data_IF_637248694148
#
_entry.id   IF_637248694148
#
_cell.length_a   1.000
_cell.length_b   1.000
_cell.length_c   1.000
_cell.angle_alpha   90.00
_cell.angle_beta   90.00
_cell.angle_gamma   90.00
#
_symmetry.space_group_name_H-M   'P 1'
#
loop_
_entity.id
_entity.type
_entity.pdbx_description
1 polymer ?
#
# COMPACT_ATOMS: atom_id res chain seq x y z
N UNK A 1 14.50 23.20 29.21
CA UNK A 1 12.68 23.01 28.47
C UNK A 1 12.54 21.97 30.07
N UNK A 2 11.63 22.19 30.71
CA UNK A 2 10.79 21.52 32.34
C UNK A 2 10.62 20.00 31.31
N UNK A 3 10.82 19.02 32.34
CA UNK A 3 10.57 17.78 31.95
C UNK A 3 9.68 17.55 31.96
N UNK A 4 8.15 18.12 32.28
CA UNK A 4 6.50 18.34 31.67
C UNK A 4 6.57 18.26 30.49
N UNK A 5 7.74 19.26 30.14
CA UNK A 5 7.40 19.52 28.40
C UNK A 5 7.74 18.34 27.76
N UNK A 6 9.25 18.03 28.08
CA UNK A 6 10.14 16.48 27.35
C UNK A 6 8.92 15.78 27.53
N UNK A 7 8.40 15.26 28.35
CA UNK A 7 7.00 14.11 28.76
C UNK A 7 6.17 13.95 27.83
N UNK A 8 5.15 15.08 27.74
CA UNK A 8 4.66 15.76 26.71
C UNK A 8 5.05 15.23 25.16
N UNK A 9 5.79 15.77 25.15
CA UNK A 9 6.68 15.76 23.82
C UNK A 9 7.16 14.33 22.93
N UNK A 10 7.29 13.77 24.05
CA UNK A 10 7.91 12.55 23.97
C UNK A 10 6.32 11.53 23.51
N UNK A 11 5.53 11.81 24.48
CA UNK A 11 4.06 11.06 24.56
C UNK A 11 3.36 11.59 22.98
N UNK A 12 3.37 12.75 22.46
CA UNK A 12 2.88 13.51 21.52
C UNK A 12 3.66 12.73 20.09
N UNK A 13 5.33 12.42 20.37
CA UNK A 13 6.32 11.85 19.58
C UNK A 13 5.40 10.12 19.54
N UNK A 14 5.00 9.62 20.27
CA UNK A 14 4.89 7.90 19.92
C UNK A 14 3.52 7.82 19.55
N UNK A 15 2.59 8.62 19.57
CA UNK A 15 1.33 8.88 19.19
C UNK A 15 1.48 8.86 17.88
N UNK A 16 2.27 9.68 17.29
CA UNK A 16 2.12 9.53 15.80
C UNK A 16 3.05 8.55 15.25
N UNK A 17 3.79 8.12 15.72
CA UNK A 17 4.16 6.88 15.29
C UNK A 17 3.12 5.71 15.38
N UNK A 18 2.79 5.68 15.71
CA UNK A 18 1.81 4.35 15.84
C UNK A 18 0.85 4.30 14.86
N UNK A 19 0.39 5.62 14.88
CA UNK A 19 -0.87 6.19 13.25
C UNK A 19 -0.21 5.52 11.98
N UNK A 20 1.36 5.05 11.87
CA UNK A 20 1.81 4.51 11.30
C UNK A 20 1.91 3.11 10.59
N UNK A 21 1.85 2.39 11.88
CA UNK A 21 1.80 0.92 12.02
C UNK A 21 0.30 0.01 12.27
N UNK A 22 -0.74 1.05 12.35
CA UNK A 22 -2.06 0.69 12.21
C UNK A 22 -2.51 -0.23 10.78
N UNK A 23 -1.81 -0.61 10.33
CA UNK A 23 -2.00 -1.04 8.87
C UNK A 23 -1.29 -3.09 8.76
N UNK A 24 0.10 -2.76 10.06
CA UNK A 24 0.99 -3.85 9.22
C UNK A 24 1.14 -4.39 7.99
N UNK A 25 0.89 -3.52 7.27
CA UNK A 25 1.76 -3.81 5.56
C UNK A 25 2.64 -2.50 5.41
N UNK A 26 3.56 -2.82 4.76
CA UNK A 26 4.63 -1.87 4.10
C UNK A 26 4.43 -1.90 2.98
N UNK A 27 4.04 -0.34 2.36
CA UNK A 27 3.43 -0.19 1.29
C UNK A 27 4.62 0.42 -0.05
N UNK A 28 4.59 -0.80 -1.09
CA UNK A 28 5.39 -0.01 -2.24
C UNK A 28 5.27 1.32 -2.70
N UNK A 29 4.34 1.98 -2.63
CA UNK A 29 4.16 2.77 -3.10
C UNK A 29 3.54 4.23 -2.24
N UNK A 30 3.49 5.07 -1.36
CA UNK A 30 2.66 5.90 -0.76
C UNK A 30 2.87 7.48 -1.64
N UNK A 31 1.56 7.70 -1.59
CA UNK A 31 1.49 9.55 -2.01
C UNK A 31 0.15 9.89 -1.72
N UNK A 32 0.02 11.21 -1.70
CA UNK A 32 -0.93 12.14 -1.15
C UNK A 32 -1.75 13.18 -1.88
N UNK A 33 -3.06 13.16 -2.27
CA UNK A 33 -3.82 13.77 -3.39
C UNK A 33 -4.94 14.49 -2.13
N UNK A 34 -3.93 16.31 -2.60
CA UNK A 34 -4.63 17.04 -1.61
C UNK A 34 -4.76 16.47 -0.60
N UNK A 35 -5.25 16.63 1.01
CA UNK A 35 -5.35 16.59 2.14
C UNK A 35 -5.30 14.65 2.81
N UNK A 36 -5.51 14.18 1.04
CA UNK A 36 -5.99 12.91 1.68
C UNK A 36 -4.34 11.67 0.99
N UNK A 37 -4.11 10.67 2.11
CA UNK A 37 -2.83 9.97 1.95
C UNK A 37 -3.40 8.78 1.41
N UNK A 38 -3.06 8.21 0.50
CA UNK A 38 -3.02 6.56 -0.23
C UNK A 38 -1.87 6.28 -0.23
N UNK A 39 -1.84 4.45 0.07
CA UNK A 39 -0.79 3.59 -0.37
C UNK A 39 -1.30 2.65 -0.92
N UNK A 40 -0.59 2.09 -1.17
CA UNK A 40 -0.31 0.38 -2.47
C UNK A 40 0.69 -0.40 -2.03
N UNK A 41 -0.13 -1.45 -1.37
CA UNK A 41 0.59 -2.40 -1.30
C UNK A 41 0.65 -3.95 -2.91
N UNK A 42 1.88 -4.28 -3.03
CA UNK A 42 1.86 -5.35 -3.63
C UNK A 42 1.38 -6.62 -2.94
N UNK A 43 0.78 -7.44 -3.42
CA UNK A 43 0.40 -8.68 -3.38
C UNK A 43 0.33 -9.90 -4.42
N UNK A 44 0.55 -10.90 -4.02
CA UNK A 44 0.63 -12.04 -4.78
C UNK A 44 -0.98 -12.81 -4.37
N UNK A 45 -0.84 -13.33 -6.13
CA UNK A 45 -2.37 -14.47 -6.38
C UNK A 45 -2.00 -15.64 -5.54
N UNK A 46 -3.16 -16.64 -5.79
CA UNK A 46 -3.48 -17.77 -5.49
C UNK A 46 -1.76 -18.75 -5.39
N UNK A 47 -1.53 -19.06 -4.42
CA UNK A 47 -0.15 -19.93 -4.50
C UNK A 47 0.00 -21.44 -4.87
N UNK A 48 -1.63 -21.63 -5.47
CA UNK A 48 -1.58 -23.14 -6.19
C UNK A 48 -1.85 -22.91 -7.11
N UNK A 49 -1.39 -21.76 -8.23
CA UNK A 49 -1.27 -21.90 -9.93
C UNK A 49 -0.27 -21.81 -10.49
N UNK A 50 0.05 -22.31 -11.58
CA UNK A 50 0.78 -22.65 -12.34
C UNK A 50 1.65 -20.90 -12.72
N UNK A 51 1.03 -20.41 -12.82
CA UNK A 51 1.69 -18.75 -12.64
C UNK A 51 1.59 -17.89 -12.02
N UNK A 52 2.06 -17.44 -11.55
CA UNK A 52 1.94 -16.37 -9.96
C UNK A 52 1.27 -14.74 -10.42
N UNK A 53 0.05 -14.25 -10.14
CA UNK A 53 -0.05 -13.56 -10.31
C UNK A 53 0.25 -12.05 -9.63
N UNK A 54 0.78 -10.85 -9.73
CA UNK A 54 1.21 -10.03 -9.07
C UNK A 54 0.23 -8.71 -9.06
N UNK A 55 -0.79 -8.52 -7.92
CA UNK A 55 -1.52 -7.18 -7.79
C UNK A 55 -0.85 -6.05 -7.17
N UNK A 56 -0.69 -5.26 -7.32
CA UNK A 56 -1.22 -3.26 -6.40
C UNK A 56 -2.53 -3.21 -5.83
N UNK A 57 -2.62 -3.26 -4.94
CA UNK A 57 -3.50 -3.03 -4.37
C UNK A 57 -3.79 -1.62 -3.77
N UNK A 58 -4.60 -0.88 -4.22
CA UNK A 58 -4.88 1.04 -3.73
C UNK A 58 -6.01 0.76 -2.45
N UNK A 59 -5.18 1.35 -1.35
CA UNK A 59 -5.66 2.21 0.00
C UNK A 59 -5.71 3.45 0.43
N UNK A 60 -7.14 3.67 0.92
CA UNK A 60 -6.44 5.29 1.92
C UNK A 60 -6.23 5.10 3.55
N UNK A 61 -4.87 5.81 3.65
CA UNK A 61 -4.68 5.78 4.68
C UNK A 61 -5.69 6.10 6.30
N UNK A 62 -5.61 4.68 6.85
CA UNK A 62 -6.88 5.29 8.21
C UNK A 62 -8.26 4.52 7.40
N UNK A 63 -8.26 3.74 6.59
CA UNK A 63 -9.73 2.60 6.28
C UNK A 63 -8.77 1.43 5.40
N UNK A 64 -9.60 0.62 6.06
CA UNK A 64 -9.39 -0.97 5.91
C UNK A 64 -9.50 -1.75 4.19
N UNK A 65 -10.85 -0.83 4.07
CA UNK A 65 -11.29 -1.15 2.31
C UNK A 65 -10.36 -0.18 1.57
N UNK A 66 -10.06 -1.60 0.71
CA UNK A 66 -9.93 -1.30 -0.27
C UNK A 66 -10.18 -0.87 -1.91
N UNK A 67 -9.63 0.13 -2.79
CA UNK A 67 -10.33 0.94 -3.33
C UNK A 67 -10.45 0.53 -4.62
N UNK A 68 -9.30 -0.11 -4.72
CA UNK A 68 -8.83 -0.81 -6.20
C UNK A 68 -7.94 -2.16 -6.02
N UNK A 69 -7.72 -3.00 -7.35
CA UNK A 69 -6.72 -3.77 -6.92
C UNK A 69 -6.80 -4.19 -8.81
N UNK A 70 -5.43 -4.07 -8.87
CA UNK A 70 -4.77 -3.93 -10.19
C UNK A 70 -3.43 -5.08 -10.49
N UNK A 71 -3.59 -5.43 -12.30
CA UNK A 71 -3.04 -6.86 -12.05
C UNK A 71 -1.94 -5.93 -13.07
N UNK A 72 -0.46 -6.66 -12.11
CA UNK A 72 0.63 -5.78 -12.83
C UNK A 72 1.24 -7.22 -13.37
N UNK A 73 1.32 -8.25 -13.01
CA UNK A 73 2.33 -9.06 -13.96
C UNK A 73 1.72 -10.38 -13.72
N UNK A 74 1.40 -11.43 -14.59
CA UNK A 74 1.55 -12.74 -14.42
C UNK A 74 3.01 -13.07 -14.70
N UNK A 75 3.57 -13.80 -13.88
CA UNK A 75 4.72 -14.51 -13.78
C UNK A 75 4.79 -15.54 -13.68
N UNK A 76 5.56 -16.72 -14.89
CA UNK A 76 5.48 -18.43 -14.98
C UNK A 76 6.74 -18.24 -13.33
N UNK A 77 5.99 -18.93 -12.47
CA UNK A 77 6.65 -19.72 -11.23
C UNK A 77 8.01 -20.11 -11.34
N UNK A 78 8.16 -21.20 -12.21
CA UNK A 78 9.30 -21.80 -12.36
C UNK A 78 10.29 -20.79 -12.79
N UNK A 79 10.18 -19.93 -13.64
CA UNK A 79 11.19 -19.13 -14.72
C UNK A 79 11.24 -17.87 -13.84
N UNK A 80 10.61 -17.14 -13.16
CA UNK A 80 10.30 -15.95 -13.23
C UNK A 80 9.90 -14.86 -14.05
N UNK A 81 9.95 -15.59 -15.35
CA UNK A 81 9.38 -14.89 -16.67
C UNK A 81 7.92 -14.14 -16.92
N UNK A 82 7.76 -12.99 -17.30
CA UNK A 82 6.71 -12.02 -17.08
C UNK A 82 6.02 -13.23 -18.38
N UNK A 83 4.89 -13.91 -17.65
CA UNK A 83 4.11 -14.89 -19.04
C UNK A 83 2.96 -13.57 -19.57
N UNK A 84 2.28 -12.54 -18.93
CA UNK A 84 1.62 -11.48 -19.45
C UNK A 84 2.01 -10.72 -18.39
N UNK A 85 1.81 -8.99 -18.72
CA UNK A 85 1.59 -7.84 -18.58
C UNK A 85 0.29 -7.38 -18.53
N UNK A 86 -0.08 -7.26 -17.48
CA UNK A 86 -1.58 -6.08 -17.67
C UNK A 86 -1.07 -4.53 -17.97
N UNK A 87 -1.77 -3.68 -18.08
CA UNK A 87 -1.50 -1.94 -18.31
C UNK A 87 -3.06 -1.81 -18.97
N UNK A 88 -3.90 -1.08 -18.06
CA UNK A 88 -5.07 -0.45 -18.67
C UNK A 88 -4.69 1.43 -18.07
N UNK A 89 -5.03 1.85 -19.43
CA UNK A 89 -4.86 3.37 -19.41
C UNK A 89 -5.76 4.26 -18.40
N UNK A 90 -5.36 4.71 -17.53
CA UNK A 90 -5.92 5.49 -16.21
C UNK A 90 -6.79 6.49 -17.37
N UNK A 91 -8.67 6.13 -17.23
CA UNK A 91 -9.25 6.96 -18.01
C UNK A 91 -9.32 8.65 -17.18
N UNK A 92 -9.17 9.49 -17.73
CA UNK A 92 -9.44 10.62 -16.85
C UNK A 92 -10.32 10.63 -16.19
N UNK A 93 -10.04 11.33 -15.33
CA UNK A 93 -11.30 12.03 -14.65
C UNK A 93 -12.50 11.36 -14.30
N UNK A 94 -12.70 10.66 -12.79
CA UNK A 94 -13.84 10.77 -11.97
C UNK A 94 -13.04 11.31 -10.67
N UNK A 95 -13.11 12.41 -10.56
CA UNK A 95 -12.92 12.63 -8.94
C UNK A 95 -14.11 13.59 -8.58
#
# INVERSE_FOLDING_TARGET
>A
MNIKRKIKLLFTLMAFSSAIYAQGITPDFAFKIGKTNYFMPLSHGNAKSKNDSIFYNLYRYGKTQRITKELKHILNRNTGDTVKSGSYEVIKNQI
#
